data_IF_783715440842
#
_entry.id   IF_783715440842
#
_cell.length_a   1.000
_cell.length_b   1.000
_cell.length_c   1.000
_cell.angle_alpha   90.00
_cell.angle_beta   90.00
_cell.angle_gamma   90.00
#
_symmetry.space_group_name_H-M   'P 1'
#
loop_
_entity.id
_entity.type
_entity.pdbx_description
1 polymer ?
#
# COMPACT_ATOMS: atom_id res chain seq x y z
N UNK A 1 29.79 0.81 -15.18
CA UNK A 1 28.68 1.79 -15.98
C UNK A 1 27.66 1.15 -16.32
N UNK A 2 26.43 1.38 -15.42
CA UNK A 2 25.56 0.30 -16.12
C UNK A 2 24.00 1.53 -16.57
N UNK A 3 23.80 1.03 -18.12
CA UNK A 3 23.48 1.41 -18.93
C UNK A 3 21.49 1.51 -18.23
N UNK A 4 20.74 2.40 -17.82
CA UNK A 4 19.07 2.77 -17.96
C UNK A 4 19.06 2.26 -19.14
N UNK A 5 18.25 1.33 -19.40
CA UNK A 5 17.65 1.18 -20.55
C UNK A 5 16.47 2.25 -20.63
N UNK A 6 15.94 3.22 -21.75
CA UNK A 6 14.76 3.97 -21.86
C UNK A 6 13.71 2.96 -22.15
N UNK A 7 12.90 3.08 -20.93
CA UNK A 7 11.08 2.66 -21.10
C UNK A 7 10.83 3.98 -21.98
N UNK A 8 10.03 3.61 -23.07
CA UNK A 8 9.62 4.49 -24.04
C UNK A 8 8.05 3.97 -23.21
N UNK A 9 7.48 4.93 -22.33
CA UNK A 9 6.25 4.64 -21.59
C UNK A 9 4.97 4.97 -22.35
N UNK A 10 5.20 5.82 -23.24
CA UNK A 10 4.00 6.48 -24.36
C UNK A 10 3.32 5.61 -25.05
N UNK A 11 4.37 4.50 -25.85
CA UNK A 11 3.86 3.94 -26.66
C UNK A 11 3.01 2.23 -26.40
N UNK A 12 4.15 2.13 -25.33
CA UNK A 12 2.67 0.87 -24.55
C UNK A 12 1.68 1.29 -23.80
N UNK A 13 1.20 2.41 -23.24
CA UNK A 13 -0.12 2.62 -22.53
C UNK A 13 -1.16 2.41 -23.49
N UNK A 14 -1.33 2.65 -25.03
CA UNK A 14 -2.14 2.88 -26.08
C UNK A 14 -2.73 1.52 -25.95
N UNK A 15 -1.66 0.32 -26.28
CA UNK A 15 -1.94 -0.52 -27.20
C UNK A 15 -2.57 -1.54 -25.58
N UNK A 16 -1.96 -1.52 -24.35
CA UNK A 16 -2.53 -2.35 -23.26
C UNK A 16 -4.18 -1.65 -22.95
N UNK A 17 -5.00 -0.39 -23.69
CA UNK A 17 -5.77 -0.33 -22.96
C UNK A 17 -6.84 -0.54 -24.12
N UNK A 18 -6.91 -0.93 -25.40
CA UNK A 18 -7.56 -2.14 -25.96
C UNK A 18 -7.92 -3.25 -25.91
N UNK A 19 -6.66 -3.71 -24.84
CA UNK A 19 -6.80 -5.31 -24.76
C UNK A 19 -7.21 -6.19 -23.47
N UNK A 20 -7.55 -5.13 -22.84
CA UNK A 20 -7.37 -5.61 -21.12
C UNK A 20 -9.15 -5.85 -21.00
N UNK A 21 -9.35 -7.32 -21.07
CA UNK A 21 -11.02 -7.40 -20.08
C UNK A 21 -10.82 -6.72 -19.11
N UNK A 22 -12.06 -5.72 -18.44
CA UNK A 22 -12.49 -5.16 -17.51
C UNK A 22 -12.60 -6.31 -16.49
N UNK A 23 -11.94 -7.09 -16.11
CA UNK A 23 -11.56 -8.15 -14.96
C UNK A 23 -12.30 -7.95 -13.89
N UNK A 24 -13.54 -8.21 -13.39
CA UNK A 24 -14.54 -7.70 -12.58
C UNK A 24 -13.72 -6.55 -11.22
N UNK A 25 -13.74 -5.58 -11.42
CA UNK A 25 -13.38 -4.45 -10.20
C UNK A 25 -12.37 -4.67 -10.02
N UNK A 26 -11.48 -4.52 -10.88
CA UNK A 26 -10.07 -4.42 -10.80
C UNK A 26 -9.90 -3.35 -12.14
N UNK A 27 -8.07 -3.23 -12.40
CA UNK A 27 -7.70 -2.85 -13.39
C UNK A 27 -6.29 -3.32 -13.51
N UNK A 28 -6.07 -3.72 -14.51
CA UNK A 28 -4.72 -4.32 -15.09
C UNK A 28 -4.03 -3.45 -16.14
N UNK A 29 -3.13 -2.40 -15.48
CA UNK A 29 -2.16 -1.56 -16.03
C UNK A 29 -1.06 -1.74 -17.00
N UNK A 30 -0.41 -2.63 -16.42
CA UNK A 30 0.93 -2.96 -17.08
C UNK A 30 0.75 -5.12 -17.12
N UNK A 31 1.21 -5.47 -18.31
CA UNK A 31 1.88 -6.88 -18.12
C UNK A 31 3.07 -6.31 -18.87
N UNK A 32 4.13 -7.70 -18.34
CA UNK A 32 5.04 -7.91 -18.58
C UNK A 32 5.81 -9.57 -18.32
N UNK A 33 6.26 -10.11 -18.90
CA UNK A 33 6.71 -11.45 -18.78
C UNK A 33 7.03 -12.18 -17.67
N UNK A 34 7.24 -11.16 -16.79
CA UNK A 34 7.67 -11.68 -15.47
C UNK A 34 6.83 -11.32 -14.44
N UNK A 35 6.06 -10.36 -14.55
CA UNK A 35 4.93 -9.63 -13.86
C UNK A 35 3.41 -9.24 -14.39
N UNK A 36 2.33 -8.69 -12.88
CA UNK A 36 1.50 -7.85 -13.69
C UNK A 36 1.40 -6.50 -12.70
N UNK A 37 1.32 -5.26 -13.18
CA UNK A 37 0.83 -4.71 -12.64
C UNK A 37 -0.56 -4.03 -12.62
N UNK A 38 -1.62 -3.87 -11.22
CA UNK A 38 -2.57 -4.21 -11.12
C UNK A 38 -3.09 -2.81 -10.25
N UNK A 39 -4.08 -2.09 -10.69
CA UNK A 39 -4.54 -1.10 -9.97
C UNK A 39 -5.99 -2.10 -8.91
N UNK A 40 -5.60 -2.21 -7.68
CA UNK A 40 -6.40 -2.16 -6.72
C UNK A 40 -7.63 -1.60 -6.50
N UNK A 41 -8.72 -1.62 -6.49
CA UNK A 41 -9.63 -0.36 -6.13
C UNK A 41 -9.58 -0.45 -4.54
N UNK A 42 -10.30 0.71 -3.23
CA UNK A 42 -10.65 0.21 -1.75
C UNK A 42 -11.82 -0.59 -2.35
N UNK A 43 -11.68 -1.33 -0.39
CA UNK A 43 -12.79 -2.26 -0.32
C UNK A 43 -12.76 -3.63 -0.94
N UNK A 44 -11.73 -3.65 -2.07
CA UNK A 44 -11.39 -5.36 -2.27
C UNK A 44 -9.83 -5.57 -1.29
N UNK A 45 -9.87 -6.88 -1.14
CA UNK A 45 -8.94 -7.65 -0.15
C UNK A 45 -7.63 -7.96 -1.12
N UNK A 46 -6.40 -7.31 -0.63
CA UNK A 46 -5.48 -8.34 -1.72
C UNK A 46 -5.49 -9.90 -1.83
N UNK A 47 -5.60 -10.43 -0.45
CA UNK A 47 -5.08 -11.81 -0.47
C UNK A 47 -6.96 -11.92 0.36
N UNK A 48 -7.04 -13.31 0.55
CA UNK A 48 -8.47 -14.41 1.50
C UNK A 48 -7.88 -13.28 3.17
N UNK A 49 -9.05 -13.10 3.65
CA UNK A 49 -9.18 -12.84 5.01
C UNK A 49 -9.44 -13.83 5.84
N UNK A 50 -9.61 -13.89 7.23
CA UNK A 50 -10.27 -14.93 8.24
C UNK A 50 -11.94 -15.17 7.74
N UNK A 51 -12.05 -16.39 7.63
CA UNK A 51 -13.86 -16.68 7.19
C UNK A 51 -13.88 -16.43 6.19
N UNK A 52 -15.47 -17.30 5.58
CA UNK A 52 -16.09 -17.60 4.39
C UNK A 52 -16.49 -16.18 4.11
N UNK A 53 -16.69 -14.89 4.22
CA UNK A 53 -16.95 -14.07 3.90
C UNK A 53 -15.80 -13.56 3.54
N UNK A 54 -14.75 -13.28 3.60
CA UNK A 54 -13.57 -13.06 3.28
C UNK A 54 -12.49 -13.45 2.13
N UNK A 55 -13.12 -14.40 1.39
CA UNK A 55 -12.59 -15.58 0.31
C UNK A 55 -12.27 -14.72 -1.07
N UNK A 56 -13.31 -13.51 -1.30
CA UNK A 56 -13.36 -12.71 -2.45
C UNK A 56 -11.71 -11.57 -2.20
N UNK A 57 -11.03 -11.58 -3.31
CA UNK A 57 -9.74 -11.07 -2.92
C UNK A 57 -9.39 -10.96 -4.19
N UNK A 58 -8.35 -9.75 -4.58
CA UNK A 58 -7.68 -9.38 -6.06
C UNK A 58 -6.63 -11.20 -6.33
N UNK A 59 -6.41 -10.99 -5.50
CA UNK A 59 -5.66 -12.16 -5.54
C UNK A 59 -6.37 -13.72 -6.05
N UNK A 60 -7.69 -13.90 -5.78
CA UNK A 60 -8.49 -15.21 -6.05
C UNK A 60 -9.23 -15.09 -7.32
N UNK A 61 -9.45 -13.44 -7.80
CA UNK A 61 -10.21 -13.18 -8.95
C UNK A 61 -9.01 -13.36 -10.09
N UNK A 62 -7.98 -13.19 -9.78
CA UNK A 62 -6.91 -13.23 -10.91
C UNK A 62 -6.45 -14.69 -11.21
N UNK A 63 -6.82 -15.31 -10.31
CA UNK A 63 -6.43 -17.12 -9.98
C UNK A 63 -7.43 -17.49 -10.25
N UNK A 64 -8.39 -17.32 -10.42
CA UNK A 64 -9.92 -17.91 -11.53
C UNK A 64 -9.23 -17.92 -12.72
N UNK A 65 -8.33 -17.30 -13.85
CA UNK A 65 -8.02 -17.71 -14.82
C UNK A 65 -7.00 -18.41 -15.09
N UNK A 66 -5.98 -17.47 -14.23
CA UNK A 66 -4.45 -17.77 -13.99
C UNK A 66 -4.09 -18.34 -12.61
N UNK A 67 -3.78 -19.49 -12.38
CA UNK A 67 -3.85 -20.40 -11.02
C UNK A 67 -2.34 -19.98 -10.53
N UNK A 68 -1.53 -19.92 -11.49
CA UNK A 68 0.00 -19.65 -11.22
C UNK A 68 0.39 -18.44 -10.74
N UNK A 69 -0.59 -17.27 -10.99
CA UNK A 69 -0.06 -16.06 -10.07
C UNK A 69 -0.13 -15.43 -8.48
N UNK A 70 1.07 -15.31 -8.11
CA UNK A 70 1.31 -14.57 -6.92
C UNK A 70 1.80 -13.50 -6.84
N UNK A 71 1.02 -12.76 -5.51
CA UNK A 71 1.17 -11.11 -4.59
C UNK A 71 2.94 -11.22 -4.54
N UNK A 72 3.62 -10.60 -5.11
CA UNK A 72 4.55 -10.01 -4.68
C UNK A 72 4.58 -9.22 -3.41
N UNK A 73 3.60 -8.34 -3.06
CA UNK A 73 3.36 -7.31 -1.86
C UNK A 73 1.65 -7.45 -1.81
N UNK A 74 1.18 -6.46 -0.85
CA UNK A 74 -0.36 -6.39 -0.81
C UNK A 74 -0.42 -4.89 0.01
N UNK A 75 -1.58 -4.10 -0.18
CA UNK A 75 -2.03 -3.47 0.48
C UNK A 75 -3.53 -3.95 0.89
N UNK A 76 -3.78 -2.91 2.46
CA UNK A 76 -4.48 -2.92 2.98
C UNK A 76 -6.52 -3.05 2.15
N UNK A 77 -7.58 -3.68 2.88
CA UNK A 77 -8.33 -3.50 2.05
C UNK A 77 -8.91 -2.16 1.50
N UNK A 78 -8.83 -1.37 2.18
CA UNK A 78 -9.46 0.13 2.40
C UNK A 78 -8.16 1.36 1.54
N UNK A 79 -7.18 0.56 1.09
CA UNK A 79 -6.01 1.05 0.18
C UNK A 79 -6.36 0.50 -0.68
N UNK A 80 -6.13 1.87 -2.27
CA UNK A 80 -6.41 1.74 -3.70
C UNK A 80 -4.94 1.85 -4.29
N UNK A 81 -4.59 1.30 -5.15
CA UNK A 81 -3.53 1.94 -6.18
C UNK A 81 -2.48 0.34 -6.45
N UNK A 82 -1.28 0.69 -7.02
CA UNK A 82 -0.43 -0.50 -7.71
C UNK A 82 -0.50 -1.36 -6.91
N UNK A 83 -0.61 -2.77 -7.62
CA UNK A 83 -0.16 -4.42 -6.52
C UNK A 83 0.56 -5.05 -8.01
N UNK A 84 2.12 -5.35 -7.33
CA UNK A 84 2.65 -6.27 -8.53
C UNK A 84 2.23 -7.82 -8.04
N UNK A 85 2.21 -8.09 -9.40
CA UNK A 85 1.47 -9.61 -9.04
C UNK A 85 2.43 -10.49 -10.12
N UNK A 86 3.54 -11.57 -9.47
CA UNK A 86 4.35 -12.38 -10.47
C UNK A 86 3.68 -13.25 -11.01
N UNK A 87 4.10 -14.13 -12.39
CA UNK A 87 3.47 -14.71 -13.27
C UNK A 87 3.70 -16.38 -12.81
N UNK A 88 4.89 -16.55 -11.99
CA UNK A 88 5.69 -17.73 -11.86
C UNK A 88 6.25 -17.61 -10.65
N UNK A 89 6.80 -18.36 -9.94
CA UNK A 89 7.50 -19.03 -9.04
C UNK A 89 8.81 -18.38 -8.66
N UNK A 90 9.72 -18.81 -9.98
CA UNK A 90 11.12 -17.88 -9.91
C UNK A 90 10.86 -16.21 -10.15
N UNK A 91 9.92 -15.49 -10.81
CA UNK A 91 9.71 -13.79 -10.78
C UNK A 91 8.92 -13.57 -9.57
N UNK A 92 8.17 -14.56 -8.26
CA UNK A 92 7.84 -14.25 -7.03
C UNK A 92 9.12 -14.35 -6.39
N UNK A 93 9.90 -15.13 -6.46
CA UNK A 93 11.40 -15.36 -5.57
C UNK A 93 12.22 -13.80 -5.91
N UNK A 94 12.47 -13.45 -7.09
CA UNK A 94 13.39 -12.39 -7.65
C UNK A 94 12.48 -10.83 -7.11
N UNK A 95 11.15 -10.87 -7.54
CA UNK A 95 10.84 -9.42 -6.96
C UNK A 95 10.81 -9.55 -5.45
N UNK A 96 9.95 -10.34 -5.15
CA UNK A 96 9.87 -10.47 -3.19
C UNK A 96 11.40 -9.94 -2.68
N UNK A 97 12.91 -10.30 -3.38
CA UNK A 97 14.33 -10.13 -2.79
C UNK A 97 14.42 -8.55 -2.91
N UNK A 98 13.61 -7.83 -3.99
CA UNK A 98 13.74 -6.43 -4.15
C UNK A 98 13.16 -5.77 -3.04
N UNK A 99 11.64 -6.22 -2.87
CA UNK A 99 11.25 -5.54 -1.64
C UNK A 99 11.82 -5.80 -0.01
N UNK A 100 12.28 -6.80 -0.19
CA UNK A 100 13.18 -7.23 1.08
C UNK A 100 14.45 -6.43 1.08
N UNK A 101 15.05 -6.07 0.21
CA UNK A 101 16.62 -5.30 0.10
C UNK A 101 15.97 -3.72 -0.01
N UNK A 102 14.77 -3.71 -0.22
CA UNK A 102 14.04 -2.13 0.13
C UNK A 102 14.53 -1.11 -1.46
N UNK A 103 15.06 -2.23 -2.27
CA UNK A 103 15.20 -1.38 -3.76
C UNK A 103 13.52 -1.10 -4.15
N UNK A 104 12.79 -1.45 -3.92
CA UNK A 104 11.30 -0.76 -4.44
C UNK A 104 10.91 0.23 -3.95
N UNK A 105 10.79 1.06 -4.40
CA UNK A 105 10.59 3.15 -3.83
C UNK A 105 9.20 2.87 -3.43
N UNK A 106 8.10 2.82 -2.69
CA UNK A 106 7.06 3.28 -2.86
C UNK A 106 6.06 4.49 -2.46
N UNK A 107 5.51 5.65 -3.05
CA UNK A 107 4.49 6.61 -2.65
C UNK A 107 3.27 5.96 -2.76
N UNK A 108 2.95 6.69 -1.87
CA UNK A 108 1.32 6.69 -1.34
C UNK A 108 0.53 8.40 -1.11
N UNK A 109 -0.23 9.12 -2.02
CA UNK A 109 -1.22 9.98 -1.38
C UNK A 109 -2.05 9.35 -0.01
N UNK A 110 -2.36 10.56 0.87
CA UNK A 110 -3.20 10.56 1.61
C UNK A 110 -4.04 11.80 2.53
N UNK A 111 -5.40 12.13 2.53
CA UNK A 111 -6.00 12.93 3.05
C UNK A 111 -5.69 12.54 4.68
N UNK A 112 -5.28 13.93 5.29
CA UNK A 112 -5.12 13.58 6.73
C UNK A 112 -6.40 14.42 7.40
N UNK A 113 -6.77 13.94 8.37
CA UNK A 113 -7.87 15.38 8.87
C UNK A 113 -7.61 16.48 10.01
N UNK A 114 -5.91 15.95 10.38
CA UNK A 114 -5.54 17.19 11.00
C UNK A 114 -3.93 17.45 10.66
N UNK A 115 -3.81 18.48 10.36
CA UNK A 115 -2.24 18.85 9.82
C UNK A 115 -1.17 18.60 10.82
N UNK A 116 -0.22 18.06 9.86
CA UNK A 116 1.45 18.13 10.77
C UNK A 116 2.05 19.65 10.71
N UNK A 117 2.58 19.41 11.93
CA UNK A 117 3.24 20.44 12.27
C UNK A 117 4.93 20.48 11.14
N UNK A 118 4.77 21.86 10.56
CA UNK A 118 6.08 22.10 8.87
C UNK A 118 5.67 21.11 7.78
N UNK A 119 6.60 21.23 6.77
CA UNK A 119 6.15 21.45 5.25
C UNK A 119 6.66 19.68 4.66
N UNK A 120 7.20 18.94 5.50
CA UNK A 120 8.28 17.38 5.67
C UNK A 120 8.86 17.40 7.15
N UNK A 121 8.38 16.03 6.98
CA UNK A 121 9.03 15.23 8.77
C UNK A 121 9.41 13.64 8.03
N UNK A 122 9.93 12.75 9.39
CA UNK A 122 9.69 11.68 9.87
C UNK A 122 9.23 11.19 10.41
N UNK A 123 8.03 9.88 10.61
CA UNK A 123 7.90 9.31 11.87
C UNK A 123 8.32 7.81 12.25
N UNK A 124 9.50 7.90 13.05
CA UNK A 124 10.03 7.16 13.36
C UNK A 124 9.61 6.19 14.73
N UNK A 125 8.44 5.39 14.79
CA UNK A 125 7.40 5.05 15.89
C UNK A 125 7.68 3.38 15.78
N UNK A 126 8.44 2.29 16.39
CA UNK A 126 7.88 1.11 16.11
C UNK A 126 6.63 0.48 16.63
N UNK A 127 6.22 -0.45 15.89
CA UNK A 127 4.93 -0.35 15.70
C UNK A 127 4.74 -2.15 15.68
N UNK A 128 3.61 -2.57 17.02
CA UNK A 128 2.94 -3.84 16.97
C UNK A 128 1.87 -4.14 16.62
N UNK A 129 1.10 -5.24 16.68
CA UNK A 129 0.15 -5.72 16.82
C UNK A 129 -0.68 -5.51 18.35
N UNK A 130 -1.48 -4.53 18.71
CA UNK A 130 -2.69 -4.23 19.99
C UNK A 130 -3.20 -5.28 20.04
N UNK A 131 -4.49 -5.29 18.66
CA UNK A 131 -5.42 -5.95 19.01
C UNK A 131 -5.35 -7.13 17.60
N UNK A 132 -6.52 -8.20 17.80
CA UNK A 132 -6.32 -9.35 16.60
C UNK A 132 -7.97 -9.13 15.64
N UNK A 133 -8.72 -8.54 16.28
CA UNK A 133 -9.80 -8.46 15.48
C UNK A 133 -10.84 -7.26 15.97
N UNK A 134 -11.61 -6.31 15.38
CA UNK A 134 -10.39 -5.81 14.51
C UNK A 134 -8.80 -5.74 14.16
N UNK A 135 -8.06 -6.37 13.18
CA UNK A 135 -6.54 -6.41 13.70
C UNK A 135 -6.13 -4.47 14.04
N UNK A 136 -5.79 -4.18 14.78
CA UNK A 136 -5.17 -2.96 15.01
C UNK A 136 -3.41 -3.03 15.59
N UNK A 137 -2.86 -1.97 14.78
CA UNK A 137 -2.00 -1.95 15.12
C UNK A 137 -1.07 -0.20 15.77
N UNK A 138 -0.35 -0.43 16.40
CA UNK A 138 0.52 0.61 17.22
C UNK A 138 1.70 0.87 17.54
N UNK A 139 2.26 2.27 18.38
CA UNK A 139 3.60 2.36 18.65
C UNK A 139 3.57 1.35 19.83
N UNK A 140 4.69 0.73 20.20
CA UNK A 140 5.17 -0.28 21.06
C UNK A 140 6.53 -0.44 21.31
N UNK A 141 6.92 -0.40 22.52
CA UNK A 141 8.24 -0.63 22.84
C UNK A 141 8.80 -1.73 22.43
N UNK A 142 8.74 -2.93 21.97
CA UNK A 142 9.00 -3.98 21.99
C UNK A 142 8.44 -3.98 20.05
N UNK A 143 7.50 -3.37 19.58
CA UNK A 143 7.46 -3.23 17.92
C UNK A 143 8.31 -3.20 16.93
N UNK A 144 8.42 -3.67 15.78
CA UNK A 144 9.05 -3.91 14.97
C UNK A 144 9.31 -2.18 14.46
N UNK A 145 10.74 -1.91 14.51
CA UNK A 145 11.32 -0.66 14.08
C UNK A 145 10.56 -0.24 12.93
N UNK A 146 10.57 0.64 12.46
CA UNK A 146 9.69 1.50 10.93
C UNK A 146 9.80 2.92 10.96
N UNK A 147 9.79 3.17 9.83
CA UNK A 147 9.98 4.73 9.50
C UNK A 147 8.92 5.09 8.09
N UNK A 148 8.49 6.32 8.30
CA UNK A 148 7.64 6.49 7.04
C UNK A 148 7.77 8.49 7.26
N UNK A 149 8.46 8.42 6.09
CA UNK A 149 8.41 9.78 5.29
C UNK A 149 7.90 10.68 4.93
N UNK A 150 7.15 12.16 5.14
CA UNK A 150 6.03 12.40 4.44
C UNK A 150 6.31 13.83 4.64
N UNK A 151 5.29 14.28 3.54
CA UNK A 151 5.48 15.98 2.52
C UNK A 151 4.16 16.45 2.45
N UNK A 152 4.01 17.66 2.68
CA UNK A 152 2.32 18.40 1.97
C UNK A 152 2.67 18.52 0.88
N UNK A 153 1.81 18.47 0.21
CA UNK A 153 1.51 18.68 -0.98
C UNK A 153 0.26 19.97 -1.19
N UNK A 154 -1.00 19.42 -0.09
CA UNK A 154 -1.90 20.46 -0.68
C UNK A 154 -2.72 20.50 1.16
N UNK A 155 -2.93 21.83 1.56
CA UNK A 155 -4.01 21.80 2.54
C UNK A 155 -5.27 22.89 2.30
N UNK A 156 -6.30 22.08 2.36
CA UNK A 156 -7.52 23.17 2.99
C UNK A 156 -8.03 23.22 4.00
N UNK A 157 -8.99 23.75 4.23
CA UNK A 157 -10.40 23.94 5.46
C UNK A 157 -9.98 22.72 6.53
N UNK A 158 -10.78 21.61 5.34
CA UNK A 158 -11.25 20.39 5.64
C UNK A 158 -10.29 19.15 5.96
N UNK A 159 -8.85 19.13 5.13
CA UNK A 159 -7.98 18.30 5.80
C UNK A 159 -6.23 18.93 4.78
N UNK A 160 -5.85 18.04 5.13
CA UNK A 160 -4.19 17.98 4.14
C UNK A 160 -4.06 17.00 3.66
N UNK A 161 -3.76 17.27 2.43
CA UNK A 161 -2.73 16.04 1.51
C UNK A 161 -1.36 16.05 1.40
N UNK A 162 -1.12 14.65 1.89
CA UNK A 162 0.34 14.07 2.19
C UNK A 162 0.87 13.22 1.70
N UNK A 163 2.21 13.54 0.49
CA UNK A 163 2.87 12.60 0.04
C UNK A 163 3.75 11.81 1.48
N UNK A 164 3.33 10.70 1.20
CA UNK A 164 3.88 9.66 2.10
C UNK A 164 5.23 8.48 1.51
N UNK A 165 5.72 8.54 1.97
CA UNK A 165 7.19 7.44 1.77
C UNK A 165 7.59 6.65 2.57
N UNK A 166 6.85 5.25 2.63
CA UNK A 166 7.07 4.16 3.87
C UNK A 166 8.49 3.65 3.39
N UNK A 167 9.86 4.01 4.33
CA UNK A 167 10.82 3.26 4.01
C UNK A 167 10.90 1.81 4.65
N UNK A 168 10.00 1.27 4.97
CA UNK A 168 9.44 0.00 5.63
C UNK A 168 8.36 -0.23 5.36
N UNK A 169 8.01 -2.12 5.35
CA UNK A 169 6.80 -2.06 4.91
C UNK A 169 5.55 -3.10 6.17
N UNK A 170 5.15 -2.17 7.70
CA UNK A 170 4.69 -3.37 8.34
C UNK A 170 3.20 -2.96 8.39
N UNK A 171 2.27 -3.97 8.80
CA UNK A 171 0.64 -3.81 8.02
C UNK A 171 0.26 -2.57 9.51
N UNK A 172 -0.52 -1.95 8.60
CA UNK A 172 -1.41 -0.93 8.56
C UNK A 172 0.07 0.48 8.66
N UNK A 173 1.35 0.63 8.65
CA UNK A 173 1.74 1.58 8.99
C UNK A 173 2.07 2.96 9.00
N UNK A 174 1.34 3.33 7.49
CA UNK A 174 1.16 4.60 7.21
C UNK A 174 0.03 5.15 8.37
N UNK A 175 -0.82 3.88 8.30
CA UNK A 175 -2.36 4.32 9.16
C UNK A 175 -1.78 4.69 10.77
N UNK A 176 -1.51 3.40 11.18
CA UNK A 176 -0.35 3.38 12.77
C UNK A 176 0.11 4.76 12.86
N UNK A 177 1.13 5.26 11.86
CA UNK A 177 2.31 6.11 12.38
C UNK A 177 1.22 7.44 12.19
N UNK A 178 0.77 8.03 11.22
CA UNK A 178 -0.44 8.78 11.35
C UNK A 178 -1.15 9.46 12.29
N UNK A 179 -2.22 8.24 12.66
CA UNK A 179 -2.76 8.48 14.07
C UNK A 179 -2.16 8.31 15.01
N UNK A 180 -0.77 7.85 15.39
CA UNK A 180 0.03 8.19 16.64
C UNK A 180 0.65 9.92 16.87
N UNK A 181 0.82 10.18 15.81
CA UNK A 181 1.32 11.88 15.46
C UNK A 181 -0.23 12.62 15.70
N UNK A 182 -1.40 12.40 15.89
CA UNK A 182 -2.60 13.15 15.50
C UNK A 182 -3.15 13.28 14.97
N UNK A 183 -2.54 13.09 13.57
CA UNK A 183 -2.95 13.25 11.86
C UNK A 183 -3.45 12.39 11.19
N UNK A 184 -4.58 11.12 11.62
CA UNK A 184 -5.05 10.03 11.30
C UNK A 184 -5.34 10.68 9.73
N UNK A 185 -5.54 9.64 9.03
CA UNK A 185 -6.15 9.57 7.69
C UNK A 185 -7.63 9.81 7.36
N UNK A 186 -8.20 10.86 6.58
CA UNK A 186 -9.57 10.37 6.61
C UNK A 186 -9.98 9.53 6.42
N UNK A 187 -11.65 9.11 6.69
CA UNK A 187 -12.90 8.38 6.36
C UNK A 187 -11.96 6.78 7.28
N UNK A 188 -10.68 6.68 7.92
CA UNK A 188 -9.97 5.52 8.44
C UNK A 188 -11.18 4.97 9.15
N UNK A 189 -11.86 4.00 9.39
CA UNK A 189 -12.74 3.26 10.63
C UNK A 189 -12.00 3.05 11.59
N UNK A 190 -10.59 2.68 11.24
CA UNK A 190 -9.91 1.88 12.29
C UNK A 190 -8.95 3.01 13.46
N UNK A 191 -8.72 4.01 12.76
CA UNK A 191 -7.68 4.62 13.44
C UNK A 191 -8.00 6.26 13.64
N UNK A 192 -9.12 6.84 12.78
CA UNK A 192 -9.87 8.21 13.25
C UNK A 192 -10.12 7.77 14.82
N UNK A 193 -10.71 7.03 15.08
CA UNK A 193 -11.62 7.34 16.64
C UNK A 193 -11.08 6.06 17.36
N UNK A 194 -9.54 5.64 17.40
CA UNK A 194 -8.96 4.79 18.31
C UNK A 194 -8.31 6.33 19.50
N UNK A 195 -8.39 5.87 20.55
CA UNK A 195 -7.94 6.55 21.85
C UNK A 195 -5.87 6.33 21.21
N UNK A 196 -5.53 5.88 20.02
CA UNK A 196 -4.10 6.08 20.01
C UNK A 196 -3.16 7.16 19.88
N UNK A 197 -3.94 8.53 20.26
CA UNK A 197 -3.62 9.77 20.33
C UNK A 197 -2.79 9.80 21.70
N UNK A 198 -0.93 9.72 21.20
CA UNK A 198 -0.46 10.10 21.72
C UNK A 198 -0.36 11.35 22.37
N UNK A 199 0.42 11.37 23.33
CA UNK A 199 0.98 13.26 23.73
C UNK A 199 1.39 13.27 23.01
N UNK A 200 1.10 14.93 21.90
CA UNK A 200 1.55 15.86 21.30
C UNK A 200 2.90 16.38 21.62
N UNK A 201 3.94 15.97 21.66
CA UNK A 201 5.51 16.30 21.76
C UNK A 201 5.86 17.76 20.64
#
# INVERSE_FOLDING_TARGET
>A
MGAALPIDVASGFEALAAAVPQLAGFALLLEHPQYLVVDKPAGLLSQPGLGSHQRDSLITRLQHDCPELRLVHRLDRETSGLVLVAKNQGSLRSLSALFAARRVHKLYLADVVRPLLGRRGSIHLPLARLQRQPPLYGPHPEGKPCCTLWRKWTQSTDCTRLWLRPLTGRSHQLRAHLAAVGAPIRADRIYTDSDLQGPMH
#
